data_IF_983721348054
#
_entry.id   IF_983721348054
#
_cell.length_a   1.000
_cell.length_b   1.000
_cell.length_c   1.000
_cell.angle_alpha   90.00
_cell.angle_beta   90.00
_cell.angle_gamma   90.00
#
_symmetry.space_group_name_H-M   'P 1'
#
loop_
_entity.id
_entity.type
_entity.pdbx_description
1 polymer ?
#
# COMPACT_ATOMS: atom_id res chain seq x y z
N UNK A 1 10.98 6.29 5.33
CA UNK A 1 10.74 7.03 4.22
C UNK A 1 8.73 7.11 5.23
N UNK A 2 8.35 8.51 4.76
CA UNK A 2 6.66 8.45 4.27
C UNK A 2 6.06 8.38 3.39
N UNK A 3 4.79 8.27 3.46
CA UNK A 3 3.79 8.37 1.90
C UNK A 3 4.12 9.19 1.05
N UNK A 4 4.76 10.82 1.56
CA UNK A 4 4.65 12.15 1.00
C UNK A 4 6.47 11.34 -0.32
N UNK A 5 7.42 10.96 0.65
CA UNK A 5 8.41 10.70 -0.07
C UNK A 5 8.70 9.40 -0.93
N UNK A 6 7.47 8.80 -0.52
CA UNK A 6 7.23 7.57 -1.91
C UNK A 6 6.84 8.00 -2.90
N UNK A 7 6.09 8.97 -2.68
CA UNK A 7 4.75 9.55 -4.28
C UNK A 7 6.06 10.45 -4.84
N UNK A 8 7.24 11.21 -4.59
CA UNK A 8 7.82 11.52 -5.32
C UNK A 8 9.03 10.79 -5.95
N UNK A 9 9.49 9.65 -4.81
CA UNK A 9 10.56 8.64 -5.60
C UNK A 9 9.99 7.54 -6.23
N UNK A 10 8.30 7.53 -6.82
CA UNK A 10 8.39 6.97 -7.69
C UNK A 10 7.51 7.66 -9.56
N UNK A 11 7.69 9.07 -9.11
CA UNK A 11 6.71 9.87 -9.89
C UNK A 11 4.93 9.60 -9.98
N UNK A 12 4.52 9.45 -8.84
CA UNK A 12 3.77 8.45 -8.36
C UNK A 12 2.25 9.71 -8.25
N UNK A 13 0.82 9.22 -8.88
CA UNK A 13 -0.03 10.10 -9.08
C UNK A 13 -1.20 9.71 -7.33
N UNK A 14 -1.27 10.68 -6.66
CA UNK A 14 -2.48 10.20 -5.38
C UNK A 14 -4.00 10.25 -6.07
N UNK A 15 -4.10 8.94 -6.30
CA UNK A 15 -5.45 8.97 -5.95
C UNK A 15 -6.67 8.91 -4.80
N UNK A 16 -5.96 9.40 -3.79
CA UNK A 16 -7.02 9.53 -2.42
C UNK A 16 -6.64 11.22 -2.14
N UNK A 17 -7.01 12.02 -2.13
CA UNK A 17 -6.60 13.36 -1.69
C UNK A 17 -7.22 13.46 -0.33
N UNK A 18 -7.64 12.97 0.21
CA UNK A 18 -8.11 12.80 1.86
C UNK A 18 -6.82 12.41 2.47
N UNK A 19 -5.76 11.30 2.02
CA UNK A 19 -5.08 10.32 2.78
C UNK A 19 -3.53 11.10 3.79
N UNK A 20 -3.67 10.58 4.48
CA UNK A 20 -2.46 11.05 5.27
C UNK A 20 -1.23 10.90 4.71
N UNK A 21 -0.51 11.63 4.18
CA UNK A 21 0.49 11.39 3.79
C UNK A 21 1.99 11.53 4.48
N UNK A 22 1.86 11.94 5.84
CA UNK A 22 2.91 11.42 7.19
C UNK A 22 3.42 10.22 7.32
N UNK A 23 2.11 9.15 6.93
CA UNK A 23 2.00 8.00 7.40
C UNK A 23 3.87 7.40 7.06
N UNK A 24 4.28 6.63 8.10
CA UNK A 24 5.19 5.69 7.73
C UNK A 24 5.21 4.24 7.30
N UNK A 25 6.23 4.64 5.99
CA UNK A 25 6.49 3.22 5.54
C UNK A 25 7.46 2.25 5.95
N UNK A 26 6.98 0.98 6.24
CA UNK A 26 8.32 -0.04 7.16
C UNK A 26 8.69 -0.83 6.20
N UNK A 27 7.97 -0.93 5.18
CA UNK A 27 8.75 -1.74 3.74
C UNK A 27 7.90 -1.62 2.60
N UNK A 28 7.97 -2.91 1.82
CA UNK A 28 7.08 -3.05 0.73
C UNK A 28 6.96 -4.72 0.43
N UNK A 29 6.18 -5.06 -0.26
CA UNK A 29 5.75 -6.00 -0.69
C UNK A 29 4.99 -6.31 -1.86
N UNK A 30 5.29 -7.27 -2.55
CA UNK A 30 4.27 -7.12 -4.40
C UNK A 30 4.17 -8.59 -4.18
N UNK A 31 2.48 -8.36 -4.12
CA UNK A 31 1.59 -9.84 -4.28
C UNK A 31 0.15 -9.45 -5.15
N UNK A 32 -0.04 -10.50 -6.02
CA UNK A 32 -1.95 -10.44 -6.45
C UNK A 32 -2.51 -11.41 -5.79
N UNK A 33 -1.85 -12.77 -4.65
CA UNK A 33 -2.84 -13.14 -4.15
C UNK A 33 -3.28 -12.63 -2.87
N UNK A 34 -4.59 -12.43 -2.52
CA UNK A 34 -5.08 -11.89 -1.11
C UNK A 34 -4.57 -12.77 -0.40
N UNK A 35 -4.51 -14.04 -0.45
CA UNK A 35 -4.00 -14.64 0.66
C UNK A 35 -2.74 -14.49 0.91
N UNK A 36 -1.32 -13.89 0.11
CA UNK A 36 -0.18 -13.62 0.25
C UNK A 36 -0.54 -12.38 1.04
N UNK A 37 -0.91 -11.56 0.81
CA UNK A 37 -0.93 -10.16 1.39
C UNK A 37 -1.33 -10.31 2.71
N UNK A 38 -2.26 -11.26 3.06
CA UNK A 38 -2.73 -11.40 4.96
C UNK A 38 -1.93 -12.08 5.40
N UNK A 39 -1.13 -13.09 4.59
CA UNK A 39 -0.18 -14.29 5.50
C UNK A 39 0.96 -13.54 5.90
N UNK A 40 1.59 -12.56 4.49
CA UNK A 40 2.79 -12.81 4.47
C UNK A 40 3.22 -10.91 4.48
N UNK A 41 2.45 -10.55 4.60
CA UNK A 41 2.57 -9.06 4.37
C UNK A 41 3.24 -8.09 6.02
N UNK A 42 4.31 -7.84 5.76
CA UNK A 42 4.77 -6.52 7.36
C UNK A 42 3.52 -5.72 7.38
N UNK A 43 3.17 -5.38 8.60
CA UNK A 43 2.21 -4.12 8.63
C UNK A 43 2.95 -2.77 8.69
N UNK A 44 2.33 -1.82 8.05
CA UNK A 44 3.17 -0.36 7.61
C UNK A 44 3.63 -0.54 6.05
N UNK A 45 3.42 -1.82 5.89
CA UNK A 45 4.52 -1.65 4.19
C UNK A 45 3.58 -1.35 3.08
N UNK A 46 4.51 -0.98 2.11
CA UNK A 46 3.23 -0.72 0.49
C UNK A 46 3.13 -2.09 0.16
N UNK A 47 1.88 -2.00 -0.73
CA UNK A 47 1.19 -3.56 -1.28
C UNK A 47 1.85 -2.42 -2.93
N UNK A 48 2.41 -3.47 -3.54
CA UNK A 48 2.84 -3.76 -5.05
C UNK A 48 1.83 -4.13 -6.21
N UNK A 49 0.84 -4.21 -6.85
CA UNK A 49 0.24 -5.08 -6.94
C UNK A 49 -0.82 -4.38 -8.70
N UNK A 50 -0.41 -5.63 -9.78
CA UNK A 50 -1.65 -5.22 -10.80
C UNK A 50 -3.21 -5.56 -10.65
N UNK A 51 -3.58 -5.55 -9.84
CA UNK A 51 -5.06 -5.59 -9.21
C UNK A 51 -6.10 -4.50 -8.88
N UNK A 52 -6.78 -4.37 -10.05
CA UNK A 52 -7.62 -3.36 -10.48
C UNK A 52 -9.06 -3.67 -9.37
N UNK A 53 -9.08 -4.43 -8.22
CA UNK A 53 -10.36 -4.00 -7.81
C UNK A 53 -10.59 -3.93 -6.09
N UNK A 54 -12.24 -3.28 -5.78
CA UNK A 54 -12.06 -3.63 -4.31
C UNK A 54 -11.28 -4.27 -3.66
N UNK A 55 -11.66 -5.52 -3.64
CA UNK A 55 -11.13 -6.30 -2.59
C UNK A 55 -9.59 -6.51 -2.04
N UNK A 56 -8.83 -5.48 -3.33
CA UNK A 56 -7.46 -5.21 -2.93
C UNK A 56 -7.41 -4.26 -1.58
N UNK A 57 -8.25 -3.13 -2.02
CA UNK A 57 -8.30 -2.22 -1.05
C UNK A 57 -8.66 -2.39 0.54
N UNK A 58 -9.72 -3.32 0.71
CA UNK A 58 -10.36 -3.77 1.75
C UNK A 58 -8.91 -4.66 2.21
N UNK A 59 -8.42 -5.81 1.61
CA UNK A 59 -7.64 -6.61 2.30
C UNK A 59 -6.56 -5.49 2.50
N UNK A 60 -5.79 -4.85 1.76
CA UNK A 60 -4.83 -3.73 2.46
C UNK A 60 -5.42 -2.96 3.67
N UNK A 61 -6.12 -2.97 3.65
CA UNK A 61 -6.94 -2.54 4.83
C UNK A 61 -6.65 -3.01 6.06
N UNK A 62 -7.21 -4.65 5.91
CA UNK A 62 -7.07 -5.51 7.31
C UNK A 62 -5.57 -5.98 7.26
N UNK A 63 -5.07 -5.76 6.35
CA UNK A 63 -4.15 -6.32 6.90
C UNK A 63 -2.25 -5.19 6.86
N UNK A 64 -2.98 -3.87 7.25
CA UNK A 64 -2.73 -2.70 8.26
C UNK A 64 -1.34 -2.43 7.01
N UNK A 65 -1.87 -2.21 5.95
CA UNK A 65 -0.67 -1.51 4.75
C UNK A 65 -0.62 -0.12 4.51
N UNK A 66 0.11 0.29 4.71
CA UNK A 66 0.55 1.89 5.21
C UNK A 66 0.09 2.87 3.28
N UNK A 67 0.15 1.75 2.11
CA UNK A 67 0.03 2.76 0.65
C UNK A 67 -0.28 1.34 -0.24
N UNK A 68 -1.27 1.67 -1.16
CA UNK A 68 -1.18 0.45 -2.01
C UNK A 68 -0.63 1.60 -3.72
N UNK A 69 0.02 0.64 -4.27
CA UNK A 69 0.63 1.01 -5.50
C UNK A 69 0.20 0.44 -6.54
#
# INVERSE_FOLDING_TARGET
MNVKELITLIDGHLCNPSANLDREVKGGCGADLMSDVLASIQPEAVLLTGLCNPQVIRTSMMADVAAVI
#
